data_IF_787767974214
#
_entry.id   IF_787767974214
#
_cell.length_a   1.000
_cell.length_b   1.000
_cell.length_c   1.000
_cell.angle_alpha   90.00
_cell.angle_beta   90.00
_cell.angle_gamma   90.00
#
_symmetry.space_group_name_H-M   'P 1'
#
loop_
_entity.id
_entity.type
_entity.pdbx_description
1 polymer ?
#
# COMPACT_ATOMS: atom_id res chain seq x y z
N UNK A 1 6.06 -29.72 -85.94
CA UNK A 1 6.04 -29.23 -85.08
C UNK A 1 5.93 -30.07 -83.24
N UNK A 2 6.33 -30.55 -82.55
CA UNK A 2 6.65 -31.29 -81.56
C UNK A 2 8.01 -32.14 -81.09
N UNK A 3 8.14 -30.88 -80.00
CA UNK A 3 9.59 -31.25 -79.59
C UNK A 3 9.17 -32.05 -78.40
N UNK A 4 9.59 -33.50 -78.38
CA UNK A 4 9.75 -34.28 -77.14
C UNK A 4 11.06 -34.63 -76.60
N UNK A 5 11.51 -33.68 -75.38
CA UNK A 5 12.51 -34.19 -74.45
C UNK A 5 12.88 -33.07 -73.78
N UNK A 6 12.08 -32.98 -72.85
CA UNK A 6 13.05 -32.77 -71.50
C UNK A 6 11.90 -33.24 -70.28
N UNK A 7 12.47 -34.84 -70.09
CA UNK A 7 12.24 -35.47 -68.99
C UNK A 7 13.62 -34.63 -67.87
N UNK A 8 12.74 -34.69 -66.65
CA UNK A 8 12.81 -34.42 -65.19
C UNK A 8 14.28 -34.49 -64.54
N UNK A 9 15.16 -32.92 -64.65
CA UNK A 9 15.98 -32.96 -63.84
C UNK A 9 15.72 -32.40 -62.82
N UNK A 10 15.68 -33.03 -61.42
CA UNK A 10 15.56 -32.78 -60.11
C UNK A 10 16.53 -31.98 -59.59
N UNK A 11 16.60 -30.79 -59.56
CA UNK A 11 17.56 -30.34 -58.71
C UNK A 11 17.84 -30.64 -57.44
N UNK A 12 18.79 -31.33 -57.16
CA UNK A 12 19.51 -32.00 -56.28
C UNK A 12 20.08 -30.43 -55.13
N UNK A 13 19.14 -30.71 -53.87
CA UNK A 13 19.00 -29.29 -53.24
C UNK A 13 20.44 -30.11 -52.34
N UNK A 14 21.81 -29.14 -51.97
CA UNK A 14 23.16 -29.30 -51.26
C UNK A 14 22.67 -29.84 -50.11
N UNK A 15 23.34 -31.29 -49.75
CA UNK A 15 23.09 -31.51 -48.41
C UNK A 15 23.55 -30.61 -47.24
N UNK A 16 24.39 -29.25 -47.36
CA UNK A 16 24.40 -28.30 -46.37
C UNK A 16 23.30 -27.92 -46.50
N UNK A 17 22.68 -27.09 -47.41
CA UNK A 17 21.64 -26.49 -47.28
C UNK A 17 20.52 -27.11 -46.07
N UNK A 18 20.39 -28.64 -46.73
CA UNK A 18 19.12 -29.11 -45.64
C UNK A 18 19.75 -29.43 -44.57
N UNK A 19 20.75 -29.34 -44.12
CA UNK A 19 21.50 -28.90 -42.67
C UNK A 19 21.37 -28.06 -42.06
N UNK A 20 21.19 -26.88 -42.23
CA UNK A 20 21.18 -25.63 -42.10
C UNK A 20 19.33 -25.38 -41.58
N UNK A 21 18.83 -25.52 -42.20
CA UNK A 21 17.77 -25.14 -42.63
C UNK A 21 16.93 -26.17 -41.50
N UNK A 22 17.36 -27.86 -41.54
CA UNK A 22 16.74 -28.81 -40.10
C UNK A 22 17.35 -27.77 -39.31
N UNK A 23 18.17 -27.27 -38.97
CA UNK A 23 18.99 -26.92 -37.46
C UNK A 23 18.48 -25.68 -37.49
N UNK A 24 18.25 -24.58 -38.29
CA UNK A 24 16.99 -23.70 -37.95
C UNK A 24 15.63 -23.76 -37.54
N UNK A 25 15.08 -25.15 -38.01
CA UNK A 25 13.37 -25.42 -37.87
C UNK A 25 13.62 -26.19 -36.47
N UNK A 26 14.64 -26.85 -35.97
CA UNK A 26 14.69 -27.62 -34.51
C UNK A 26 14.91 -26.72 -33.40
N UNK A 27 15.98 -25.15 -33.99
CA UNK A 27 16.24 -24.40 -32.84
C UNK A 27 14.86 -23.41 -32.58
N UNK A 28 13.76 -22.93 -34.10
CA UNK A 28 12.88 -22.25 -33.63
C UNK A 28 11.87 -23.09 -33.21
N UNK A 29 11.71 -24.13 -33.02
CA UNK A 29 10.44 -24.79 -32.48
C UNK A 29 11.21 -25.69 -30.84
N UNK A 30 12.42 -25.61 -30.82
CA UNK A 30 13.13 -25.18 -28.99
C UNK A 30 12.72 -23.93 -27.98
N UNK A 31 12.62 -23.10 -29.09
CA UNK A 31 12.46 -21.67 -28.69
C UNK A 31 10.39 -21.20 -28.12
N UNK A 32 9.78 -22.20 -29.37
CA UNK A 32 8.62 -21.93 -28.99
C UNK A 32 8.35 -22.94 -27.70
N UNK A 33 8.35 -23.79 -27.96
CA UNK A 33 8.15 -25.08 -26.68
C UNK A 33 8.81 -24.14 -25.26
N UNK A 34 9.94 -23.41 -25.38
CA UNK A 34 10.30 -23.11 -23.94
C UNK A 34 9.55 -21.50 -23.81
N UNK A 35 9.17 -20.94 -24.53
CA UNK A 35 8.08 -19.79 -24.24
C UNK A 35 7.00 -20.35 -23.61
N UNK A 36 6.60 -21.60 -24.68
CA UNK A 36 4.86 -22.29 -24.07
C UNK A 36 5.14 -22.89 -22.39
N UNK A 37 6.76 -23.48 -22.41
CA UNK A 37 6.70 -23.51 -21.12
C UNK A 37 6.36 -22.83 -19.62
N UNK A 38 7.30 -21.53 -20.20
CA UNK A 38 7.27 -20.63 -19.26
C UNK A 38 5.94 -19.76 -19.35
N UNK A 39 4.94 -19.79 -20.28
CA UNK A 39 3.48 -18.70 -20.55
C UNK A 39 2.88 -20.21 -19.53
N UNK A 40 2.79 -21.69 -19.34
CA UNK A 40 2.25 -21.92 -18.77
C UNK A 40 2.09 -22.10 -17.18
N UNK A 41 3.92 -22.15 -17.06
CA UNK A 41 4.47 -21.88 -15.52
C UNK A 41 3.98 -20.63 -15.03
N UNK A 42 3.43 -19.25 -15.50
CA UNK A 42 2.94 -17.84 -15.38
C UNK A 42 1.71 -18.31 -15.35
N UNK A 43 1.20 -19.07 -15.84
CA UNK A 43 -0.61 -18.99 -15.91
C UNK A 43 -1.18 -19.89 -14.57
N UNK A 44 0.04 -20.96 -14.59
CA UNK A 44 -0.36 -21.77 -13.03
C UNK A 44 0.01 -20.86 -11.72
N UNK A 45 1.03 -20.25 -11.75
CA UNK A 45 1.31 -19.17 -10.78
C UNK A 45 0.17 -18.44 -10.52
N UNK A 46 -0.20 -17.62 -11.21
CA UNK A 46 -1.63 -16.23 -11.08
C UNK A 46 -2.56 -17.48 -11.15
N UNK A 47 -2.59 -18.65 -11.63
CA UNK A 47 -3.83 -19.41 -10.76
C UNK A 47 -3.65 -19.84 -9.24
N UNK A 48 -2.79 -20.21 -8.69
CA UNK A 48 -2.80 -20.15 -7.19
C UNK A 48 -2.36 -19.54 -6.89
N UNK A 49 -1.99 -18.17 -7.02
CA UNK A 49 -2.12 -17.30 -6.46
C UNK A 49 -3.98 -16.18 -6.59
N UNK A 50 -4.31 -16.36 -7.48
CA UNK A 50 -5.63 -16.03 -7.24
C UNK A 50 -6.83 -16.89 -6.25
N UNK A 51 -6.48 -18.59 -6.45
CA UNK A 51 -7.10 -19.30 -5.53
C UNK A 51 -6.80 -19.21 -3.90
N UNK A 52 -5.61 -18.46 -3.92
CA UNK A 52 -5.31 -18.41 -2.51
C UNK A 52 -5.54 -17.12 -2.10
N UNK A 53 -6.17 -15.88 -2.69
CA UNK A 53 -6.71 -14.69 -2.65
C UNK A 53 -8.02 -15.13 -2.12
N UNK A 54 -8.75 -15.53 -3.00
CA UNK A 54 -10.22 -15.86 -2.56
C UNK A 54 -10.48 -16.43 -1.58
N UNK A 55 -9.49 -17.55 -0.94
CA UNK A 55 -9.44 -18.01 0.33
C UNK A 55 -9.04 -17.47 1.32
N UNK A 56 -8.04 -16.44 1.43
CA UNK A 56 -8.08 -15.68 2.42
C UNK A 56 -8.87 -14.01 2.59
N UNK A 57 -9.66 -14.05 1.79
CA UNK A 57 -11.04 -13.21 1.43
C UNK A 57 -11.96 -14.04 2.17
N UNK A 58 -11.96 -14.88 1.76
CA UNK A 58 -13.60 -15.66 2.37
C UNK A 58 -13.24 -15.73 3.80
N UNK A 59 -12.44 -16.00 4.18
CA UNK A 59 -11.73 -16.51 5.60
C UNK A 59 -11.99 -15.08 6.57
N UNK A 60 -11.12 -13.78 5.70
CA UNK A 60 -11.17 -12.59 6.41
C UNK A 60 -12.80 -11.87 6.66
N UNK A 61 -13.61 -12.70 5.91
CA UNK A 61 -15.50 -12.06 5.84
C UNK A 61 -15.66 -13.30 7.01
N UNK A 62 -15.37 -14.37 6.79
CA UNK A 62 -15.83 -15.31 7.97
C UNK A 62 -15.60 -15.04 9.13
N UNK A 63 -14.40 -14.18 9.44
CA UNK A 63 -13.85 -14.37 10.78
C UNK A 63 -14.73 -13.28 11.62
N UNK A 64 -14.51 -13.92 13.25
CA UNK A 64 -15.23 -13.26 14.26
C UNK A 64 -14.10 -12.08 14.38
N UNK A 65 -14.37 -11.25 14.41
CA UNK A 65 -13.27 -9.81 14.97
C UNK A 65 -13.93 -9.39 16.33
N UNK A 66 -14.89 -10.23 16.77
CA UNK A 66 -15.08 -9.74 18.83
C UNK A 66 -13.96 -10.65 19.25
N UNK A 67 -13.02 -11.75 18.95
CA UNK A 67 -11.91 -12.43 19.08
C UNK A 67 -10.40 -11.45 19.10
N UNK A 68 -10.53 -10.57 18.93
CA UNK A 68 -9.36 -9.49 18.37
C UNK A 68 -9.60 -8.36 19.77
N UNK A 69 -8.17 -8.36 20.51
CA UNK A 69 -8.37 -7.03 21.35
C UNK A 69 -8.94 -5.96 21.13
N UNK A 70 -9.89 -5.62 21.92
CA UNK A 70 -11.24 -4.55 21.58
C UNK A 70 -10.17 -3.00 21.94
N UNK A 71 -10.40 -2.22 21.41
CA UNK A 71 -9.97 -1.06 21.83
C UNK A 71 -10.53 0.31 21.42
N UNK A 72 -10.93 1.24 22.01
CA UNK A 72 -11.93 2.44 21.41
C UNK A 72 -11.72 3.40 20.29
N UNK A 73 -10.35 3.21 20.14
CA UNK A 73 -10.11 3.94 18.62
C UNK A 73 -10.26 2.73 17.61
N UNK A 74 -10.55 1.83 17.74
CA UNK A 74 -10.50 0.75 16.64
C UNK A 74 -12.04 0.31 16.55
N UNK A 75 -12.44 -0.03 15.06
CA UNK A 75 -13.43 -0.41 15.04
C UNK A 75 -13.71 -1.39 13.23
N UNK A 76 -14.27 -2.68 13.84
CA UNK A 76 -14.63 -2.85 12.59
C UNK A 76 -15.77 -3.22 12.09
N UNK A 77 -16.00 -2.89 10.18
CA UNK A 77 -17.42 -2.66 9.90
C UNK A 77 -17.27 -3.80 8.63
N UNK A 78 -18.17 -4.17 8.17
CA UNK A 78 -18.19 -4.83 7.01
C UNK A 78 -18.79 -4.23 6.03
N UNK A 79 -18.28 -3.53 4.97
CA UNK A 79 -18.29 -2.62 3.77
C UNK A 79 -18.68 -3.56 2.57
N UNK A 80 -19.96 -3.59 2.41
CA UNK A 80 -20.01 -4.69 1.23
C UNK A 80 -19.89 -6.09 1.13
N UNK A 81 -19.93 -6.23 2.59
CA UNK A 81 -19.01 -7.97 2.52
C UNK A 81 -17.64 -7.84 3.37
N UNK A 82 -17.01 -6.62 2.41
CA UNK A 82 -15.33 -6.48 2.77
C UNK A 82 -15.08 -6.10 4.64
N UNK A 83 -14.35 -6.83 5.18
CA UNK A 83 -14.05 -6.17 6.33
C UNK A 83 -13.22 -4.93 5.87
N UNK A 84 -13.87 -3.85 6.91
CA UNK A 84 -12.99 -2.41 6.84
C UNK A 84 -12.75 -1.59 8.43
N UNK A 85 -11.05 -1.84 8.45
CA UNK A 85 -10.89 -1.42 9.84
C UNK A 85 -11.08 0.05 9.72
N UNK A 86 -11.75 0.77 11.06
CA UNK A 86 -11.87 2.35 11.27
C UNK A 86 -10.99 2.67 12.89
N UNK A 87 -10.19 3.41 12.00
CA UNK A 87 -8.76 4.10 13.36
C UNK A 87 -9.66 5.28 13.60
N UNK A 88 -9.89 5.98 14.78
CA UNK A 88 -10.42 7.38 15.65
C UNK A 88 -9.29 7.54 16.08
N UNK A 89 -8.31 8.29 15.75
CA UNK A 89 -7.34 9.19 16.25
C UNK A 89 -8.01 10.86 17.73
N UNK A 90 -8.03 10.26 18.41
CA UNK A 90 -8.58 11.53 19.16
C UNK A 90 -7.45 12.47 19.80
N UNK A 91 -6.88 13.32 19.18
CA UNK A 91 -5.69 13.94 19.74
C UNK A 91 -6.46 15.39 20.65
N UNK A 92 -7.62 15.97 20.44
CA UNK A 92 -8.14 16.54 21.31
C UNK A 92 -8.30 16.02 22.47
N UNK A 93 -8.73 15.23 23.07
CA UNK A 93 -9.07 14.42 24.28
C UNK A 93 -7.80 13.87 25.04
N UNK A 94 -7.01 14.22 25.31
CA UNK A 94 -5.86 13.58 26.54
C UNK A 94 -5.83 12.57 26.72
N UNK A 95 -7.10 12.25 27.49
CA UNK A 95 -7.22 11.21 28.48
C UNK A 95 -7.96 9.68 27.44
N UNK A 96 -7.96 9.70 26.04
CA UNK A 96 -8.10 9.17 25.18
C UNK A 96 -7.03 8.61 24.46
N UNK A 97 -5.68 9.87 24.47
CA UNK A 97 -4.68 9.57 23.85
C UNK A 97 -3.35 9.16 24.89
N UNK A 98 -3.70 9.09 25.96
CA UNK A 98 -2.61 8.75 26.74
C UNK A 98 -2.80 7.08 26.81
N UNK A 99 -3.73 5.94 26.81
CA UNK A 99 -3.73 5.07 26.30
C UNK A 99 -2.94 4.37 24.76
N UNK A 100 -1.99 5.56 24.54
CA UNK A 100 -1.48 4.82 22.96
C UNK A 100 -0.85 3.51 23.26
N UNK A 101 -0.33 3.17 24.30
CA UNK A 101 0.83 1.46 24.66
C UNK A 101 -0.28 0.66 24.21
N UNK A 102 -1.45 0.43 24.20
CA UNK A 102 -2.32 -0.88 23.92
C UNK A 102 -2.52 -0.58 22.69
N UNK A 103 -3.21 0.89 22.35
CA UNK A 103 -3.31 0.97 20.45
C UNK A 103 -2.53 0.17 19.70
N UNK A 104 -1.01 0.95 20.15
CA UNK A 104 0.05 0.33 18.76
C UNK A 104 0.28 -1.51 19.42
N UNK A 105 -0.03 -1.70 20.36
CA UNK A 105 0.42 -3.23 20.22
C UNK A 105 -1.15 -4.27 19.94
N UNK A 106 -2.55 -3.85 19.88
CA UNK A 106 -3.51 -4.24 19.94
C UNK A 106 -3.39 -4.34 17.91
N UNK A 107 -3.19 -3.04 17.29
CA UNK A 107 -3.11 -2.84 15.98
C UNK A 107 -2.65 -3.96 15.29
N UNK A 108 -0.94 -4.12 15.46
CA UNK A 108 -0.74 -5.18 14.62
C UNK A 108 -1.28 -6.55 14.32
N UNK A 109 -2.19 -7.12 15.36
CA UNK A 109 -3.22 -8.13 15.51
C UNK A 109 -4.38 -8.20 14.48
N UNK A 110 -4.68 -7.25 13.91
CA UNK A 110 -5.69 -6.87 13.21
C UNK A 110 -4.89 -7.30 11.44
N UNK A 111 -3.44 -6.53 11.70
CA UNK A 111 -2.77 -7.16 10.33
C UNK A 111 -3.15 -8.33 9.04
N UNK A 112 -3.39 -9.67 9.63
CA UNK A 112 -3.28 -10.64 8.93
C UNK A 112 -5.19 -10.62 8.19
N UNK A 113 -6.12 -9.81 8.49
CA UNK A 113 -7.49 -9.99 8.21
C UNK A 113 -7.68 -8.81 7.45
N UNK A 114 -7.11 -7.33 7.72
CA UNK A 114 -7.85 -6.09 7.25
C UNK A 114 -7.41 -5.84 6.07
N UNK A 115 -7.97 -5.61 4.45
CA UNK A 115 -7.04 -4.74 3.93
C UNK A 115 -7.28 -3.70 3.40
N UNK A 116 -8.39 -3.04 3.99
CA UNK A 116 -9.06 -1.84 3.83
C UNK A 116 -8.84 -1.04 5.20
N UNK A 117 -8.45 0.06 5.35
CA UNK A 117 -8.30 1.30 6.26
C UNK A 117 -8.57 2.19 6.46
N UNK A 118 -9.65 3.17 7.46
CA UNK A 118 -9.94 4.24 6.91
C UNK A 118 -9.44 4.47 8.70
N UNK A 119 -8.83 5.79 8.61
CA UNK A 119 -8.01 6.67 9.18
C UNK A 119 -8.74 7.91 9.87
N UNK A 120 -9.39 8.28 11.21
CA UNK A 120 -10.27 9.78 11.48
C UNK A 120 -8.87 10.32 12.10
N UNK A 121 -8.06 11.18 11.66
CA UNK A 121 -7.58 12.31 12.66
C UNK A 121 -8.64 13.37 13.47
N UNK A 122 -9.03 13.20 14.57
CA UNK A 122 -9.69 14.68 15.27
C UNK A 122 -8.21 15.31 15.65
N UNK A 123 -7.83 16.15 15.25
CA UNK A 123 -6.46 17.04 15.91
C UNK A 123 -6.95 18.46 16.57
N UNK A 124 -5.96 18.64 17.47
CA UNK A 124 -6.69 20.25 17.79
C UNK A 124 -5.74 21.24 17.03
N UNK A 125 -6.38 22.75 17.35
CA UNK A 125 -5.79 23.63 17.06
C UNK A 125 -5.10 24.32 17.05
N UNK A 126 -4.62 24.05 18.47
CA UNK A 126 -3.44 24.25 19.15
C UNK A 126 -2.88 23.08 19.60
N UNK A 127 -1.40 22.92 19.99
CA UNK A 127 -1.31 22.06 21.14
C UNK A 127 -0.69 22.72 22.11
N UNK A 128 -0.98 22.32 23.49
CA UNK A 128 -0.91 22.77 25.19
C UNK A 128 0.86 23.34 25.08
N UNK A 129 1.36 21.91 24.62
CA UNK A 129 2.72 22.41 24.47
C UNK A 129 3.62 21.39 23.52
N UNK A 130 5.02 21.83 23.17
CA UNK A 130 6.14 21.18 22.23
C UNK A 130 6.32 19.85 22.69
N UNK A 131 6.27 19.20 24.07
CA UNK A 131 6.68 17.77 24.58
C UNK A 131 5.35 17.06 23.81
N UNK A 132 3.96 17.28 23.87
CA UNK A 132 3.23 16.57 24.10
C UNK A 132 2.76 17.17 21.79
N UNK A 133 3.21 17.49 21.54
CA UNK A 133 2.87 17.80 20.12
C UNK A 133 4.43 16.98 19.80
N UNK A 134 5.55 16.87 20.06
CA UNK A 134 6.84 15.57 19.91
C UNK A 134 6.24 14.10 20.08
N UNK A 135 5.26 14.12 21.21
CA UNK A 135 4.81 12.76 21.57
C UNK A 135 3.68 11.96 20.45
N UNK A 136 2.84 12.97 20.03
CA UNK A 136 1.91 12.56 18.93
C UNK A 136 2.63 12.29 17.69
N UNK A 137 3.31 13.09 17.47
CA UNK A 137 4.24 13.23 16.35
C UNK A 137 5.02 11.98 16.48
N UNK A 138 5.37 11.11 17.24
CA UNK A 138 6.60 9.97 17.26
C UNK A 138 5.08 8.59 17.29
N UNK A 139 4.13 8.47 18.10
CA UNK A 139 3.11 7.97 17.79
C UNK A 139 2.30 7.89 16.46
N UNK A 140 1.80 9.02 15.69
CA UNK A 140 1.63 9.02 14.66
C UNK A 140 2.67 8.16 13.25
N UNK A 141 3.83 8.46 13.94
CA UNK A 141 5.01 7.63 13.13
C UNK A 141 4.64 6.41 13.47
N UNK A 142 4.77 5.75 14.13
CA UNK A 142 4.44 4.49 14.70
C UNK A 142 3.26 3.66 14.53
N UNK A 143 2.21 4.62 14.31
CA UNK A 143 0.79 4.09 13.38
C UNK A 143 1.33 3.47 12.34
N UNK A 144 1.93 4.46 11.49
CA UNK A 144 2.54 4.49 10.04
C UNK A 144 3.44 3.39 9.85
N UNK A 145 4.22 3.05 10.41
CA UNK A 145 5.05 2.19 10.75
C UNK A 145 4.68 0.31 10.62
N UNK A 146 3.64 0.37 11.74
CA UNK A 146 2.56 -0.97 11.99
C UNK A 146 1.97 -0.90 10.42
N UNK A 147 1.47 0.16 10.12
CA UNK A 147 0.26 -0.15 8.63
C UNK A 147 1.26 -0.34 7.43
N UNK A 148 2.36 -0.35 7.76
CA UNK A 148 3.34 -0.50 6.75
C UNK A 148 4.00 -2.10 6.47
N UNK A 149 3.36 -3.25 7.64
CA UNK A 149 3.39 -4.10 7.88
C UNK A 149 1.99 -4.97 7.81
N UNK A 150 0.98 -4.12 7.58
CA UNK A 150 -0.51 -4.59 6.88
C UNK A 150 -0.31 -4.82 5.12
N UNK A 151 -0.85 -5.98 4.52
CA UNK A 151 -0.77 -6.06 3.07
C UNK A 151 -2.04 -5.69 2.87
N UNK A 152 -2.15 -3.77 2.71
CA UNK A 152 -3.48 -3.09 2.49
C UNK A 152 -3.77 -2.77 0.71
N UNK A 153 -4.79 -3.16 0.46
CA UNK A 153 -5.02 -3.02 -0.85
C UNK A 153 -5.85 -1.18 -0.76
N UNK A 154 -5.99 -0.64 0.32
CA UNK A 154 -6.60 0.99 0.64
C UNK A 154 -6.74 1.15 1.33
N UNK A 155 -5.89 2.32 1.58
CA UNK A 155 -6.33 3.22 3.26
C UNK A 155 -6.46 4.75 2.67
N UNK A 156 -7.73 5.07 3.19
CA UNK A 156 -8.14 6.71 3.28
C UNK A 156 -8.17 6.95 4.36
N UNK A 157 -7.25 8.58 4.60
CA UNK A 157 -7.15 9.36 5.53
C UNK A 157 -7.82 10.45 5.69
N UNK A 158 -8.45 10.74 7.00
CA UNK A 158 -9.77 11.66 7.04
C UNK A 158 -8.64 12.37 8.21
N UNK A 159 -9.00 14.11 7.53
CA UNK A 159 -8.53 15.13 8.96
C UNK A 159 -9.44 15.67 9.27
N UNK A 160 -10.11 15.91 10.50
CA UNK A 160 -11.00 16.69 11.37
C UNK A 160 -10.25 17.88 11.50
N UNK A 161 -10.80 18.96 10.65
CA UNK A 161 -10.75 20.19 10.99
C UNK A 161 -11.55 21.11 10.83
N UNK A 162 -11.32 22.50 11.91
CA UNK A 162 -12.24 23.25 12.21
C UNK A 162 -12.50 24.18 11.16
N UNK A 163 -12.04 24.12 10.59
CA UNK A 163 -11.71 25.56 8.99
C UNK A 163 -11.27 24.76 7.83
N UNK A 164 -11.71 25.33 6.67
CA UNK A 164 -11.20 24.84 5.56
C UNK A 164 -9.57 25.28 5.56
N UNK A 165 -8.62 24.23 4.82
CA UNK A 165 -7.36 24.56 4.55
C UNK A 165 -6.40 24.38 5.68
N UNK A 166 -6.95 24.46 7.34
CA UNK A 166 -6.20 24.44 8.32
C UNK A 166 -5.22 23.64 8.48
N UNK A 167 -4.21 23.89 7.72
CA UNK A 167 -2.83 23.22 8.14
C UNK A 167 -1.79 23.36 8.75
N UNK A 168 -2.21 24.01 10.10
CA UNK A 168 -1.92 23.41 11.70
C UNK A 168 -2.30 22.52 11.60
N UNK A 169 -4.02 22.22 11.76
CA UNK A 169 -4.29 20.76 12.10
C UNK A 169 -3.92 19.85 11.40
N UNK A 170 -3.36 19.65 9.97
CA UNK A 170 -2.79 19.01 9.17
C UNK A 170 -1.83 18.20 9.45
N UNK A 171 -0.98 18.93 10.37
CA UNK A 171 0.49 18.72 10.32
C UNK A 171 0.58 17.52 10.69
N UNK A 172 -0.08 16.76 12.14
CA UNK A 172 0.24 15.34 12.26
C UNK A 172 -0.15 14.38 11.22
N UNK A 173 -0.93 14.47 9.87
CA UNK A 173 -0.97 13.79 8.78
C UNK A 173 0.14 13.11 7.79
N UNK A 174 1.17 14.35 8.30
CA UNK A 174 2.16 14.71 7.62
C UNK A 174 2.88 13.19 7.41
N UNK A 175 2.48 12.90 8.96
CA UNK A 175 3.19 11.08 9.15
C UNK A 175 2.38 10.43 7.63
N UNK A 176 1.64 9.93 7.37
CA UNK A 176 0.91 9.62 5.85
C UNK A 176 1.65 9.57 4.76
N UNK A 177 2.67 10.36 4.68
CA UNK A 177 3.91 10.19 3.51
C UNK A 177 4.88 9.56 3.80
N UNK A 178 4.74 9.39 5.11
CA UNK A 178 5.81 7.64 5.26
C UNK A 178 4.95 6.29 4.75
N UNK A 179 4.12 6.50 4.29
CA UNK A 179 3.54 4.97 3.94
C UNK A 179 4.41 4.64 2.57
N UNK A 180 4.29 3.09 2.38
CA UNK A 180 5.11 3.03 1.49
C UNK A 180 4.91 2.14 0.57
N UNK A 181 2.97 1.86 0.51
CA UNK A 181 2.31 1.48 -0.48
C UNK A 181 2.17 2.69 -1.12
N UNK A 182 1.39 2.59 -2.69
CA UNK A 182 0.71 3.71 -3.44
C UNK A 182 -0.72 4.15 -2.96
N UNK A 183 -1.39 3.19 -3.24
CA UNK A 183 -2.89 2.64 -3.10
C UNK A 183 -3.35 3.38 -1.50
N UNK A 184 -2.97 5.03 -1.22
CA UNK A 184 -3.70 5.51 -0.37
C UNK A 184 -4.40 7.12 -1.02
N UNK A 185 -5.44 7.46 -0.07
CA UNK A 185 -6.12 8.65 -0.39
C UNK A 185 -6.24 9.76 0.95
N UNK A 186 -6.15 10.94 0.77
CA UNK A 186 -6.17 11.67 1.95
C UNK A 186 -7.66 13.14 1.92
N UNK A 187 -8.47 13.02 2.78
CA UNK A 187 -9.52 14.00 2.63
C UNK A 187 -9.33 14.64 4.06
N UNK A 188 -10.14 15.89 3.82
CA UNK A 188 -10.51 16.41 5.26
C UNK A 188 -12.22 17.01 5.26
N UNK A 189 -12.33 16.88 6.57
CA UNK A 189 -13.68 16.96 6.74
C UNK A 189 -13.76 17.77 7.78
N UNK A 190 -15.24 19.20 7.92
CA UNK A 190 -15.49 19.73 8.90
C UNK A 190 -15.27 19.00 10.51
N UNK A 191 -15.24 19.75 11.28
CA UNK A 191 -15.26 18.89 12.85
C UNK A 191 -16.20 19.89 12.90
N UNK A 192 -17.49 18.29 13.58
CA UNK A 192 -18.84 18.23 13.54
C UNK A 192 -19.92 18.12 12.34
N UNK A 193 -19.38 18.35 11.01
CA UNK A 193 -19.81 18.23 9.64
C UNK A 193 -19.05 17.26 8.84
N UNK A 194 -19.76 15.96 9.05
CA UNK A 194 -18.55 14.66 8.10
C UNK A 194 -19.45 14.64 7.11
N UNK A 195 -20.35 15.24 6.48
CA UNK A 195 -21.20 15.17 5.28
C UNK A 195 -20.67 15.66 4.53
N UNK A 196 -19.15 16.51 3.97
CA UNK A 196 -18.61 17.06 3.26
C UNK A 196 -17.18 16.70 3.42
N UNK A 197 -17.14 16.05 2.48
CA UNK A 197 -15.27 15.48 2.38
C UNK A 197 -14.85 16.32 1.14
N UNK A 198 -13.32 16.97 1.38
CA UNK A 198 -12.80 17.66 0.78
C UNK A 198 -11.77 16.83 0.17
N UNK A 199 -11.23 16.32 -1.00
CA UNK A 199 -10.26 15.65 -1.35
C UNK A 199 -8.84 16.69 -1.38
N UNK A 200 -7.86 15.85 -0.68
CA UNK A 200 -6.78 16.63 -0.77
C UNK A 200 -6.08 15.89 -1.50
N UNK A 201 -5.82 16.48 -2.94
CA UNK A 201 -5.25 15.72 -4.48
C UNK A 201 -3.73 15.62 -3.83
N UNK A 202 -3.00 14.77 -4.49
CA UNK A 202 -1.62 14.31 -4.35
C UNK A 202 -0.91 15.44 -4.83
N UNK A 203 -1.53 16.12 -5.53
CA UNK A 203 -0.56 17.28 -6.08
C UNK A 203 -1.17 19.04 -5.58
N UNK A 204 -1.97 18.96 -4.67
CA UNK A 204 -1.98 19.99 -4.08
C UNK A 204 -1.15 21.15 -3.22
N UNK A 205 -1.67 22.25 -3.39
CA UNK A 205 -0.35 22.87 -1.97
C UNK A 205 -0.28 22.43 -1.06
N UNK A 206 -1.42 21.93 -0.22
CA UNK A 206 -1.31 21.03 1.24
C UNK A 206 -0.80 20.16 0.99
N UNK A 207 -0.72 19.10 -0.02
CA UNK A 207 -0.14 17.69 -0.27
C UNK A 207 1.48 18.31 -0.30
N UNK A 208 1.80 19.03 -0.58
CA UNK A 208 3.54 19.60 -1.29
C UNK A 208 4.20 20.39 0.30
N UNK A 209 2.87 21.06 0.84
CA UNK A 209 3.77 21.28 2.42
C UNK A 209 3.92 20.51 3.14
N UNK A 210 2.94 19.33 3.39
CA UNK A 210 3.10 18.58 4.38
C UNK A 210 3.79 16.85 4.02
N UNK A 211 4.45 17.28 2.90
CA UNK A 211 5.45 16.07 2.36
C UNK A 211 7.01 16.93 2.82
N UNK A 212 7.25 18.27 2.71
CA UNK A 212 8.29 19.38 2.56
C UNK A 212 8.47 19.01 4.95
N UNK A 213 7.02 19.09 5.23
CA UNK A 213 6.63 19.17 6.09
C UNK A 213 7.54 17.51 7.17
N UNK A 214 7.26 16.51 6.74
CA UNK A 214 7.93 15.26 7.12
C UNK A 214 9.26 15.13 6.82
N UNK A 215 9.76 15.56 5.88
CA UNK A 215 11.35 16.07 5.27
C UNK A 215 12.24 16.61 6.13
N UNK A 216 11.82 17.35 6.65
CA UNK A 216 12.21 18.20 8.19
C UNK A 216 12.51 17.48 9.05
N UNK A 217 11.52 17.29 9.15
CA UNK A 217 11.15 16.33 10.79
C UNK A 217 11.82 15.29 10.59
N UNK A 218 12.17 14.50 9.35
CA UNK A 218 12.99 13.23 9.54
C UNK A 218 14.96 13.86 9.04
N UNK A 219 14.85 14.95 9.02
CA UNK A 219 16.55 15.75 8.57
C UNK A 219 16.85 15.78 9.57
N UNK A 220 15.78 16.19 10.93
CA UNK A 220 16.06 16.77 12.04
C UNK A 220 16.43 15.37 13.00
N UNK A 221 15.77 14.61 12.64
CA UNK A 221 16.27 13.08 13.34
C UNK A 221 17.68 12.41 12.88
N UNK A 222 17.84 12.48 11.36
CA UNK A 222 19.48 11.98 10.86
C UNK A 222 20.16 12.90 11.54
N UNK A 223 20.05 14.44 11.64
CA UNK A 223 21.12 15.46 12.42
C UNK A 223 21.20 15.20 14.07
N UNK A 224 20.27 14.79 15.01
CA UNK A 224 20.08 14.35 16.20
C UNK A 224 20.81 13.30 16.62
N UNK A 225 20.32 11.72 15.19
CA UNK A 225 20.91 10.60 15.60
C UNK A 225 22.47 10.69 15.65
N UNK A 226 22.95 11.25 14.72
CA UNK A 226 24.48 11.26 14.79
C UNK A 226 25.29 11.73 15.91
N UNK A 227 24.85 12.70 16.47
CA UNK A 227 25.56 13.32 17.62
C UNK A 227 25.40 12.22 18.96
N UNK A 228 24.80 11.19 18.78
CA UNK A 228 24.81 10.06 20.22
C UNK A 228 26.05 8.95 19.82
N UNK A 229 26.77 9.22 18.78
CA UNK A 229 27.63 7.80 17.98
C UNK A 229 29.08 8.61 18.33
N UNK A 230 29.59 9.93 18.70
CA UNK A 230 30.41 10.39 19.04
C UNK A 230 31.11 10.72 20.47
N UNK A 231 30.15 10.21 21.53
CA UNK A 231 30.85 9.83 22.74
C UNK A 231 29.44 8.86 23.20
N UNK A 232 30.89 7.88 23.32
CA UNK A 232 30.53 6.14 23.22
C UNK A 232 31.66 5.50 23.11
#
# INVERSE_FOLDING_TARGET
>A
MGNKNYRGRVTQIPASKKYTEAKLAAEKTREENQQLTEQNQKLTIAYELHAKKVKDEQYAQDFDYSTLPQHWALKVKKDSGKPKLFIQIDIIHPNRTVKEVDFLRILPKYAPMIKHVEILLIAPTFHSSVDIYNLRIKNMIKTIDILNTFDLENLHFLISVNRPDDFQQMKLAAACFGLKFGSWTMGTVLFGDRQKEMNVGSRSSISRRLAGYLNGHRCMRRAVGNRHSLEA
#
